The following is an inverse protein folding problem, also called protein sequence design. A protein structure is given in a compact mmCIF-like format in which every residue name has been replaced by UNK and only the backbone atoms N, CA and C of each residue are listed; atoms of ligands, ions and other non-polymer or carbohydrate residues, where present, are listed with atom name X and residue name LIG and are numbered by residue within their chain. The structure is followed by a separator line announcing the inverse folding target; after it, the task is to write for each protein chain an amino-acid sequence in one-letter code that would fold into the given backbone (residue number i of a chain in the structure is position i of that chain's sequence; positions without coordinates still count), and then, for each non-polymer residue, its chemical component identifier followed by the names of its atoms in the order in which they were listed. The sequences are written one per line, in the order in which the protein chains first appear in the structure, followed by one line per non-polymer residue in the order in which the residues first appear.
data_IF_391762978782
#
_entry.id   IF_391762978782
#
_cell.length_a   1.000
_cell.length_b   1.000
_cell.length_c   1.000
_cell.angle_alpha   90.00
_cell.angle_beta   90.00
_cell.angle_gamma   90.00
#
_symmetry.space_group_name_H-M   'P 1'
#
loop_
_entity.id
_entity.type
_entity.pdbx_description
1 polymer ?
#
# COMPACT_ATOMS: atom_id res chain seq x y z
N UNK A 1 0.24 16.53 6.36
CA UNK A 1 -0.16 15.16 6.42
C UNK A 1 1.32 14.31 6.32
N UNK A 2 1.94 13.96 6.97
CA UNK A 2 3.58 13.40 7.32
C UNK A 2 3.50 11.88 6.47
N UNK A 3 2.79 12.00 5.39
CA UNK A 3 2.87 10.00 4.95
C UNK A 3 4.06 8.97 4.95
N UNK A 4 5.19 9.58 5.75
CA UNK A 4 5.89 9.03 6.21
C UNK A 4 6.05 8.41 7.54
N UNK A 5 5.02 8.68 8.46
CA UNK A 5 4.67 8.50 9.49
C UNK A 5 3.75 7.68 9.43
N UNK A 6 2.63 8.00 8.53
CA UNK A 6 1.22 7.28 8.36
C UNK A 6 1.81 5.74 7.67
N UNK A 7 2.71 5.72 6.86
CA UNK A 7 3.32 4.38 6.31
C UNK A 7 4.02 3.75 6.91
N UNK A 8 5.07 4.00 7.75
CA UNK A 8 5.50 3.08 8.77
C UNK A 8 5.19 2.52 9.94
N UNK A 9 3.74 2.87 10.01
CA UNK A 9 3.10 2.12 10.60
C UNK A 9 2.81 0.64 11.42
N UNK A 10 2.95 0.35 11.95
CA UNK A 10 2.59 -1.62 12.07
C UNK A 10 0.63 -1.23 12.08
N UNK A 11 -0.04 -2.19 11.79
CA UNK A 11 -1.64 -2.41 11.84
C UNK A 11 -1.67 -2.04 13.01
N UNK A 12 -0.96 -2.30 14.63
CA UNK A 12 -1.08 -1.98 15.96
C UNK A 12 -1.16 -0.68 16.20
N UNK A 13 -0.45 -0.61 15.46
CA UNK A 13 0.49 1.42 15.96
C UNK A 13 -0.86 2.27 15.07
N UNK A 14 -1.49 1.57 13.86
CA UNK A 14 -2.44 2.05 12.65
C UNK A 14 -3.83 2.48 13.23
N UNK A 15 -4.41 0.92 13.85
CA UNK A 15 -5.74 1.38 14.64
C UNK A 15 -5.34 -0.27 15.71
N UNK A 16 -5.13 0.08 16.75
CA UNK A 16 -4.83 -1.39 17.75
C UNK A 16 -6.35 -1.92 18.22
N UNK A 17 -7.48 -1.38 18.09
CA UNK A 17 -8.97 -2.03 18.24
C UNK A 17 -9.23 -3.08 17.09
N UNK A 18 -9.10 -2.60 16.32
CA UNK A 18 -9.02 -3.09 14.43
C UNK A 18 -8.10 -4.03 14.82
N UNK A 19 -6.90 -4.14 15.10
CA UNK A 19 -5.85 -5.51 15.06
C UNK A 19 -5.91 -6.07 15.98
N UNK A 20 -6.80 -5.87 17.38
CA UNK A 20 -7.04 -6.84 18.32
C UNK A 20 -7.85 -7.86 18.03
N UNK A 21 -8.63 -7.43 17.17
CA UNK A 21 -10.32 -7.86 16.57
C UNK A 21 -9.91 -9.23 15.68
N UNK A 22 -8.96 -8.33 14.49
CA UNK A 22 -8.55 -9.25 13.32
C UNK A 22 -7.80 -10.74 13.83
N UNK A 23 -6.63 -10.29 15.04
CA UNK A 23 -6.01 -11.21 15.55
C UNK A 23 -6.44 -12.02 16.55
N UNK A 24 -7.48 -11.71 17.11
CA UNK A 24 -8.68 -13.02 17.60
C UNK A 24 -9.29 -13.62 16.86
N UNK A 25 -9.30 -13.43 15.30
CA UNK A 25 -10.29 -13.58 14.38
C UNK A 25 -8.96 -14.85 13.84
N UNK A 26 -7.93 -14.58 13.81
CA UNK A 26 -6.60 -15.21 13.08
C UNK A 26 -6.56 -16.58 14.50
N UNK A 27 -6.16 -16.30 15.11
CA UNK A 27 -5.81 -16.91 16.32
C UNK A 27 -6.81 -18.04 16.50
N UNK A 28 -8.27 -17.60 16.62
CA UNK A 28 -9.38 -18.24 17.23
C UNK A 28 -10.33 -19.50 15.82
N UNK A 29 -9.86 -18.65 14.88
CA UNK A 29 -10.71 -19.24 13.22
C UNK A 29 -9.66 -19.56 12.74
N UNK A 30 -9.08 -19.20 11.96
CA UNK A 30 -8.44 -18.86 10.23
C UNK A 30 -7.12 -20.16 11.18
N UNK A 31 -6.33 -19.88 12.41
CA UNK A 31 -5.79 -20.65 12.41
C UNK A 31 -6.00 -22.19 12.29
N UNK A 32 -7.13 -22.77 13.47
CA UNK A 32 -8.03 -23.70 13.60
C UNK A 32 -8.39 -24.09 12.26
N UNK A 33 -8.96 -23.41 11.15
CA UNK A 33 -9.02 -23.46 9.90
C UNK A 33 -8.09 -24.28 8.97
N UNK A 34 -6.74 -23.26 9.51
CA UNK A 34 -5.52 -23.96 8.99
C UNK A 34 -4.83 -25.53 9.42
N UNK A 35 -5.49 -25.57 10.52
CA UNK A 35 -4.62 -26.77 11.50
C UNK A 35 -5.63 -28.14 10.50
N UNK A 36 -7.08 -28.04 10.62
CA UNK A 36 -7.77 -28.68 9.55
C UNK A 36 -7.12 -29.18 7.88
N UNK A 37 -6.73 -28.03 7.72
CA UNK A 37 -6.81 -28.11 6.01
C UNK A 37 -5.38 -29.15 5.68
N UNK A 38 -4.44 -28.66 7.21
CA UNK A 38 -2.89 -29.42 7.12
C UNK A 38 -2.90 -31.05 7.17
N UNK A 39 -4.19 -31.36 7.63
CA UNK A 39 -4.83 -32.49 8.60
C UNK A 39 -5.02 -33.55 7.41
N UNK A 40 -6.22 -32.75 6.29
CA UNK A 40 -6.80 -33.24 5.13
C UNK A 40 -5.27 -33.33 4.18
N UNK A 41 -4.71 -32.49 3.72
CA UNK A 41 -3.82 -32.62 3.25
C UNK A 41 -2.57 -33.62 3.47
N UNK A 42 -2.32 -34.08 4.81
CA UNK A 42 -1.61 -34.84 5.24
C UNK A 42 -2.25 -36.42 4.86
N UNK A 43 -3.76 -36.46 5.13
CA UNK A 43 -4.19 -37.68 4.66
C UNK A 43 -4.21 -37.81 2.96
N UNK A 44 -3.96 -37.23 2.16
CA UNK A 44 -4.42 -37.02 1.26
C UNK A 44 -2.65 -37.65 0.69
N UNK A 45 -1.45 -36.88 1.21
CA UNK A 45 -0.27 -37.13 1.02
C UNK A 45 0.06 -38.81 1.14
N UNK A 46 -0.49 -39.45 2.43
CA UNK A 46 -0.10 -40.65 2.94
C UNK A 46 -0.76 -41.30 1.90
N UNK A 47 -2.30 -41.17 1.63
CA UNK A 47 -3.14 -41.96 0.54
C UNK A 47 -2.28 -41.86 -0.58
N UNK A 48 -1.75 -41.39 -1.48
CA UNK A 48 -0.65 -40.70 -2.46
C UNK A 48 0.82 -42.19 -2.79
N UNK A 49 1.33 -41.89 -0.88
CA UNK A 49 2.54 -42.90 -0.88
C UNK A 49 1.62 -44.41 -1.31
N UNK A 50 1.04 -44.57 -0.64
CA UNK A 50 0.08 -46.28 -0.33
C UNK A 50 -0.51 -46.46 -2.00
N UNK A 51 -0.51 -45.88 -2.68
CA UNK A 51 -0.73 -45.62 -3.77
C UNK A 51 0.61 -46.46 -4.81
N UNK A 52 1.63 -45.26 -4.95
CA UNK A 52 2.80 -45.25 -5.11
C UNK A 52 3.56 -46.25 -4.86
N UNK A 53 3.78 -46.95 -3.73
CA UNK A 53 4.05 -47.88 -3.08
C UNK A 53 3.40 -49.66 -3.61
N UNK A 54 2.19 -49.69 -3.88
CA UNK A 54 1.26 -50.63 -4.52
C UNK A 54 1.02 -50.54 -6.04
N UNK A 55 1.94 -49.36 -6.84
CA UNK A 55 2.04 -49.58 -8.31
C UNK A 55 3.53 -49.47 -8.79
N UNK A 56 4.40 -49.63 -7.14
CA UNK A 56 6.01 -50.28 -7.81
C UNK A 56 5.72 -51.63 -7.25
N UNK A 57 6.50 -52.30 -7.87
CA UNK A 57 6.73 -53.76 -7.51
C UNK A 57 7.68 -54.17 -5.97
N UNK A 58 8.39 -53.20 -5.38
CA UNK A 58 8.56 -52.55 -4.44
C UNK A 58 7.54 -52.48 -3.18
N UNK A 59 7.01 -53.80 -2.75
CA UNK A 59 5.65 -53.12 -1.54
C UNK A 59 6.52 -52.72 -0.50
N UNK A 60 8.00 -52.09 -0.16
CA UNK A 60 7.97 -51.61 1.10
C UNK A 60 8.31 -50.17 0.81
N UNK A 61 7.17 -49.41 1.65
CA UNK A 61 6.89 -48.00 2.15
C UNK A 61 8.57 -47.82 2.63
N UNK A 62 9.33 -47.21 2.11
CA UNK A 62 10.50 -46.68 2.59
C UNK A 62 10.44 -46.09 3.22
N UNK A 63 11.08 -46.18 5.26
CA UNK A 63 11.21 -44.89 6.09
C UNK A 63 11.44 -43.70 5.28
N UNK A 64 12.22 -43.18 4.41
CA UNK A 64 12.48 -42.04 4.06
C UNK A 64 11.19 -41.26 3.59
N UNK A 65 10.30 -42.31 2.93
CA UNK A 65 9.01 -41.67 1.76
C UNK A 65 8.56 -40.85 2.80
N UNK A 66 8.10 -41.74 4.22
CA UNK A 66 7.08 -41.39 5.51
C UNK A 66 8.14 -40.46 6.34
N UNK A 67 9.12 -40.02 6.53
CA UNK A 67 9.82 -38.98 7.48
C UNK A 67 9.75 -37.89 6.28
N UNK A 68 10.05 -37.96 4.70
CA UNK A 68 9.98 -36.90 4.11
C UNK A 68 8.56 -36.17 4.02
N UNK A 69 7.34 -36.79 3.93
CA UNK A 69 6.07 -35.73 4.11
C UNK A 69 5.73 -35.35 6.06
N UNK A 70 6.07 -36.44 6.87
CA UNK A 70 5.72 -35.92 8.43
C UNK A 70 6.28 -34.84 8.38
N UNK A 71 7.62 -34.48 7.75
CA UNK A 71 8.40 -33.36 8.11
C UNK A 71 7.94 -32.22 7.08
N UNK A 72 7.37 -32.24 5.92
CA UNK A 72 6.27 -31.11 5.31
C UNK A 72 5.19 -30.87 5.80
N UNK A 73 4.46 -31.65 6.81
CA UNK A 73 3.05 -31.02 7.04
C UNK A 73 3.71 -30.46 8.40
N UNK A 74 4.79 -31.28 9.39
CA UNK A 74 5.28 -30.29 10.43
C UNK A 74 5.70 -29.30 10.62
N UNK A 75 6.03 -29.07 9.17
CA UNK A 75 6.54 -27.60 8.77
C UNK A 75 5.53 -26.52 8.43
N UNK A 76 4.42 -27.40 7.67
CA UNK A 76 3.23 -26.95 7.19
C UNK A 76 2.17 -26.09 8.72
N UNK A 77 2.16 -27.04 9.67
CA UNK A 77 1.52 -27.15 10.68
C UNK A 77 2.30 -25.49 11.86
N UNK A 78 3.52 -25.58 11.49
CA UNK A 78 4.12 -24.67 12.34
C UNK A 78 4.09 -23.13 11.59
N UNK A 79 4.03 -23.05 10.31
CA UNK A 79 4.09 -21.91 9.89
C UNK A 79 2.40 -21.17 9.71
N UNK A 80 1.44 -22.64 9.75
CA UNK A 80 0.32 -21.82 10.00
C UNK A 80 -0.06 -21.76 11.75
N UNK A 81 0.76 -22.19 12.84
CA UNK A 81 1.13 -21.56 14.06
C UNK A 81 1.24 -20.43 13.99
N UNK A 82 2.25 -20.30 13.40
CA UNK A 82 3.43 -19.21 13.71
C UNK A 82 3.09 -18.13 12.55
N UNK A 83 1.83 -18.03 11.74
CA UNK A 83 1.34 -16.97 10.83
C UNK A 83 1.85 -15.32 11.62
N UNK A 84 0.89 -15.16 12.67
CA UNK A 84 0.93 -13.43 13.41
C UNK A 84 2.66 -13.28 13.60
N UNK A 85 3.33 -14.07 13.86
CA UNK A 85 4.74 -13.78 13.85
C UNK A 85 5.07 -13.46 12.70
N UNK A 86 5.17 -14.20 11.46
CA UNK A 86 5.36 -13.91 10.30
C UNK A 86 5.08 -12.94 9.65
N UNK A 87 4.15 -12.76 9.76
CA UNK A 87 3.54 -11.45 9.36
C UNK A 87 3.56 -10.61 9.57
N UNK A 88 3.98 -10.16 10.82
CA UNK A 88 4.86 -9.21 11.43
C UNK A 88 6.05 -9.00 11.56
N UNK A 89 6.71 -10.12 11.28
CA UNK A 89 8.46 -9.85 10.71
C UNK A 89 8.21 -9.26 8.98
N UNK A 90 7.57 -9.60 8.33
CA UNK A 90 7.31 -9.35 6.95
C UNK A 90 7.10 -7.63 7.28
N UNK A 91 5.74 -6.97 7.40
CA UNK A 91 5.65 -6.18 8.07
C UNK A 91 6.71 -5.16 8.57
N UNK A 92 7.54 -5.29 9.46
CA UNK A 92 8.98 -4.97 9.88
C UNK A 92 9.77 -4.66 8.74
N UNK A 93 10.30 -5.61 7.81
CA UNK A 93 10.98 -5.50 6.63
C UNK A 93 10.44 -4.31 5.82
N UNK A 94 9.22 -4.31 5.32
CA UNK A 94 8.52 -3.27 5.13
C UNK A 94 8.61 -1.80 5.40
N UNK A 95 8.34 -1.70 6.74
CA UNK A 95 8.29 -0.31 7.55
C UNK A 95 9.57 -0.13 7.59
N UNK A 96 11.14 -1.31 7.75
CA UNK A 96 12.60 -0.55 7.28
C UNK A 96 12.48 -0.61 6.04
N UNK A 97 12.57 -0.73 5.10
CA UNK A 97 12.57 -0.23 3.72
C UNK A 97 11.83 0.87 3.56
N UNK A 98 10.40 1.53 3.81
CA UNK A 98 10.34 2.75 3.92
C UNK A 98 10.92 3.87 4.69
N UNK A 99 11.12 3.24 5.82
CA UNK A 99 12.22 4.45 6.46
C UNK A 99 13.34 4.61 6.12
N UNK A 100 14.19 3.78 5.63
CA UNK A 100 15.01 3.63 4.83
C UNK A 100 15.36 5.30 3.22
N UNK A 101 14.22 4.59 2.75
CA UNK A 101 13.87 5.50 1.59
C UNK A 101 13.83 7.06 2.15
N UNK A 102 13.20 7.22 2.69
CA UNK A 102 12.44 8.23 3.84
C UNK A 102 14.10 8.83 4.37
N UNK A 103 14.91 8.22 4.99
CA UNK A 103 16.20 8.77 5.28
C UNK A 103 17.28 9.58 3.85
N UNK A 104 17.03 8.57 3.16
CA UNK A 104 17.68 9.04 1.88
C UNK A 104 17.46 9.95 0.97
N UNK A 105 16.24 10.13 1.22
CA UNK A 105 15.34 11.20 0.28
C UNK A 105 15.14 12.57 1.12
N UNK A 106 15.56 12.76 2.05
CA UNK A 106 15.38 13.45 2.94
C UNK A 106 14.12 14.67 2.92
N UNK A 107 14.25 15.89 2.33
CA UNK A 107 13.34 17.21 2.43
C UNK A 107 12.31 16.84 0.90
N UNK A 108 12.88 16.05 -0.15
CA UNK A 108 11.85 15.91 -1.15
C UNK A 108 10.85 15.62 -1.42
N UNK A 109 10.10 14.69 0.00
CA UNK A 109 8.89 13.98 0.38
C UNK A 109 8.13 15.07 0.73
N UNK A 110 8.41 16.16 1.65
CA UNK A 110 7.49 16.84 1.83
C UNK A 110 7.45 18.16 1.13
N UNK A 111 7.34 17.39 -0.60
CA UNK A 111 6.95 18.89 -1.32
C UNK A 111 5.31 18.34 -1.83
N UNK A 112 4.96 16.62 -1.14
CA UNK A 112 3.66 16.40 -0.77
C UNK A 112 2.91 17.48 0.15
N UNK A 113 3.29 18.40 0.83
CA UNK A 113 2.41 19.60 1.06
C UNK A 113 1.26 20.18 0.07
N UNK A 114 0.06 20.15 0.37
CA UNK A 114 -1.03 20.92 -0.19
C UNK A 114 -0.29 22.41 -0.55
N UNK A 115 -0.86 22.44 -2.04
CA UNK A 115 -0.41 23.75 -1.87
C UNK A 115 -0.58 24.74 -0.90
N UNK A 116 -0.04 25.14 -0.29
CA UNK A 116 -0.34 25.91 0.66
C UNK A 116 -0.90 27.42 0.39
N UNK A 117 -2.26 27.52 0.26
CA UNK A 117 -2.56 28.98 -0.43
C UNK A 117 -2.09 30.01 0.96
N UNK A 118 -1.02 30.34 0.35
CA UNK A 118 -0.67 31.60 1.10
C UNK A 118 -2.03 32.61 1.67
N UNK A 119 -2.09 32.38 2.91
CA UNK A 119 -3.36 33.64 3.26
C UNK A 119 -2.29 34.43 3.98
N UNK A 120 -3.03 35.64 3.67
CA UNK A 120 -2.03 36.96 3.42
C UNK A 120 -1.69 36.98 5.12
N UNK A 121 -0.18 36.72 5.26
CA UNK A 121 0.24 37.18 6.40
C UNK A 121 -0.05 37.92 7.36
N UNK A 122 -0.88 39.00 6.91
CA UNK A 122 -0.68 40.44 7.20
C UNK A 122 -2.79 40.69 6.60
N UNK A 123 -3.29 41.66 7.62
CA UNK A 123 -4.44 42.21 7.65
C UNK A 123 -4.44 43.52 6.61
N UNK A 124 -3.11 43.73 6.29
CA UNK A 124 -3.30 44.93 5.46
C UNK A 124 -2.92 44.33 3.76
N UNK A 125 -2.58 42.75 3.63
CA UNK A 125 -2.43 42.32 2.49
C UNK A 125 -3.81 41.96 2.38
N UNK A 126 -4.20 41.64 2.86
CA UNK A 126 -5.92 40.97 2.77
C UNK A 126 -6.53 42.71 2.77
N UNK A 127 -6.81 43.61 3.30
CA UNK A 127 -7.21 44.62 2.58
C UNK A 127 -6.98 44.95 0.96
N UNK A 128 -5.24 45.33 0.83
CA UNK A 128 -5.04 45.57 -0.43
C UNK A 128 -5.74 44.58 -1.59
N UNK A 129 -5.87 42.86 -1.18
CA UNK A 129 -6.44 42.09 -1.60
C UNK A 129 -7.86 42.64 -2.13
N UNK A 130 -8.77 43.11 -0.92
CA UNK A 130 -9.85 43.49 -0.99
C UNK A 130 -10.15 45.24 -1.87
N UNK A 131 -9.14 45.81 -1.92
CA UNK A 131 -9.02 46.89 -2.55
C UNK A 131 -8.74 46.83 -3.97
N UNK A 132 -8.22 45.73 -4.31
CA UNK A 132 -7.96 45.70 -5.55
C UNK A 132 -9.31 45.22 -6.75
N UNK A 133 -9.84 44.04 -5.19
CA UNK A 133 -11.14 43.93 -5.45
C UNK A 133 -12.19 44.74 -6.23
N UNK A 134 -12.05 46.14 -5.52
CA UNK A 134 -13.01 47.48 -5.94
C UNK A 134 -12.46 47.78 -7.10
N UNK A 135 -11.15 48.06 -7.09
CA UNK A 135 -10.75 49.00 -8.49
C UNK A 135 -10.91 48.06 -9.94
N UNK A 136 -10.90 46.31 -9.31
CA UNK A 136 -11.27 46.49 -11.10
C UNK A 136 -13.05 44.83 -11.08
N UNK A 137 -13.62 44.65 -10.62
CA UNK A 137 -14.68 43.82 -10.45
C UNK A 137 -15.09 43.01 -11.02
N UNK A 138 -14.51 42.71 -12.49
CA UNK A 138 -14.80 41.84 -13.15
C UNK A 138 -13.86 40.63 -13.03
N UNK A 139 -12.37 40.93 -12.48
CA UNK A 139 -10.94 40.44 -12.65
C UNK A 139 -11.53 39.69 -11.09
N UNK A 140 -11.92 40.33 -9.91
CA UNK A 140 -11.99 40.20 -8.86
C UNK A 140 -13.29 39.08 -8.56
N UNK A 141 -14.18 38.37 -9.23
CA UNK A 141 -14.97 37.98 -9.70
C UNK A 141 -14.46 36.42 -9.88
N UNK A 142 -13.79 36.45 -11.17
CA UNK A 142 -13.20 35.87 -11.97
C UNK A 142 -11.94 34.75 -10.88
N UNK A 143 -11.18 35.47 -9.86
CA UNK A 143 -10.33 35.24 -9.12
C UNK A 143 -10.52 34.72 -7.77
N UNK A 144 -11.71 35.00 -7.40
CA UNK A 144 -12.92 34.25 -6.40
C UNK A 144 -13.58 33.11 -6.77
N UNK A 145 -13.95 33.19 -7.93
CA UNK A 145 -14.73 31.80 -8.31
C UNK A 145 -13.15 30.97 -8.50
N UNK A 146 -12.18 31.08 -9.21
CA UNK A 146 -10.70 29.85 -9.09
C UNK A 146 -10.09 29.56 -8.15
N UNK A 147 -10.43 30.60 -7.12
CA UNK A 147 -10.24 30.22 -5.66
C UNK A 147 -11.00 29.30 -5.00
N UNK A 148 -11.99 29.36 -5.02
CA UNK A 148 -13.55 28.37 -5.10
C UNK A 148 -13.10 27.20 -5.22
N UNK A 149 -12.76 27.23 -6.78
CA UNK A 149 -12.83 26.01 -7.64
C UNK A 149 -11.63 25.15 -6.79
N UNK A 150 -10.76 25.75 -6.55
CA UNK A 150 -9.25 25.32 -6.49
C UNK A 150 -8.93 24.39 -4.71
N UNK A 151 -9.62 25.32 -3.86
CA UNK A 151 -10.03 24.73 -2.62
C UNK A 151 -10.64 23.59 -2.99
N UNK A 152 -11.78 23.58 -3.44
CA UNK A 152 -13.06 22.18 -3.69
C UNK A 152 -11.75 20.98 -4.12
N UNK A 153 -10.79 20.93 -5.30
CA UNK A 153 -10.22 20.10 -6.00
C UNK A 153 -9.14 19.64 -4.64
N UNK A 154 -8.59 20.31 -3.93
CA UNK A 154 -7.67 20.40 -3.29
C UNK A 154 -8.31 19.52 -1.87
N UNK A 155 -9.59 19.64 -1.56
CA UNK A 155 -10.22 18.93 -0.71
C UNK A 155 -10.77 17.63 -0.75
N UNK A 156 -11.31 17.89 -2.20
CA UNK A 156 -11.20 16.37 -2.99
C UNK A 156 -10.54 15.68 -2.76
N UNK A 157 -8.73 16.02 -3.43
CA UNK A 157 -7.72 15.06 -3.08
C UNK A 157 -7.15 14.85 -1.96
N UNK A 158 -6.72 15.32 -1.12
CA UNK A 158 -6.98 15.25 0.37
C UNK A 158 -7.67 13.92 1.41
N UNK A 159 -8.94 14.67 0.80
CA UNK A 159 -10.07 12.84 1.19
C UNK A 159 -9.99 11.89 0.37
N UNK A 160 -9.44 11.99 -1.11
CA UNK A 160 -9.23 10.53 -1.65
C UNK A 160 -7.83 10.13 -1.00
N UNK A 161 -6.35 10.82 -0.53
CA UNK A 161 -5.38 9.82 -0.57
C UNK A 161 -5.74 9.30 0.83
N UNK A 162 -6.65 10.00 1.77
CA UNK A 162 -7.23 9.48 3.41
C UNK A 162 -7.91 8.14 2.78
N UNK A 163 -8.68 8.17 2.32
CA UNK A 163 -9.71 7.00 1.96
C UNK A 163 -8.83 5.62 0.92
N UNK A 164 -7.28 6.23 0.35
CA UNK A 164 -6.70 5.61 -0.64
C UNK A 164 -5.62 4.17 0.61
N UNK A 165 -5.24 5.25 1.88
CA UNK A 165 -4.54 5.04 2.92
C UNK A 165 -5.31 3.37 3.94
N UNK A 166 -6.59 4.03 3.75
CA UNK A 166 -7.28 3.20 4.73
C UNK A 166 -7.76 2.05 4.04
N UNK A 167 -7.88 2.00 2.71
CA UNK A 167 -8.09 0.94 1.63
C UNK A 167 -6.87 -0.22 1.71
N UNK A 168 -5.65 0.72 1.81
CA UNK A 168 -4.81 -0.11 2.15
C UNK A 168 -3.86 -1.07 3.27
N UNK A 169 -4.73 -0.30 4.65
CA UNK A 169 -4.80 -0.95 5.68
C UNK A 169 -5.96 -2.11 6.20
N UNK A 170 -7.00 -1.90 5.56
CA UNK A 170 -7.89 -3.11 5.04
C UNK A 170 -7.68 -4.11 4.34
N UNK A 171 -7.10 -3.97 3.62
CA UNK A 171 -6.04 -5.04 2.21
C UNK A 171 -5.15 -5.66 3.29
N UNK A 172 -4.38 -5.43 3.52
CA UNK A 172 -3.53 -5.66 4.42
C UNK A 172 -4.08 -6.50 6.33
N UNK A 173 -5.00 -6.07 6.85
CA UNK A 173 -6.21 -6.56 7.67
C UNK A 173 -6.32 -7.71 7.35
N UNK A 174 -6.82 -7.84 5.87
CA UNK A 174 -7.81 -9.09 5.32
C UNK A 174 -6.71 -9.93 5.05
N UNK A 175 -5.74 -10.15 4.54
CA UNK A 175 -4.12 -10.68 4.40
C UNK A 175 -3.56 -11.44 5.79
N UNK A 176 -4.08 -10.47 6.62
CA UNK A 176 -3.57 -10.99 7.49
C UNK A 176 -4.68 -11.90 8.42
N UNK A 177 -5.78 -11.94 7.82
CA UNK A 177 -6.84 -12.89 8.66
C UNK A 177 -7.04 -13.77 7.83
N UNK A 178 -6.77 -14.09 6.97
CA UNK A 178 -6.55 -15.29 5.67
C UNK A 178 -5.93 -16.19 5.74
N UNK A 179 -3.90 -15.30 5.88
CA UNK A 179 -3.00 -16.21 5.64
C UNK A 179 -2.40 -17.24 6.50
N UNK A 180 -3.10 -18.27 7.38
CA UNK A 180 -3.51 -19.31 7.88
C UNK A 180 -3.54 -20.45 7.09
N UNK A 181 -4.52 -20.03 6.33
CA UNK A 181 -5.38 -21.51 5.32
C UNK A 181 -4.54 -21.67 4.30
N UNK A 182 -3.83 -20.48 3.21
CA UNK A 182 -2.54 -20.87 2.05
C UNK A 182 -1.92 -21.45 2.35
N UNK A 183 -1.29 -20.99 3.93
CA UNK A 183 -0.37 -21.94 4.89
C UNK A 183 -0.25 -23.37 4.82
N UNK A 184 -1.28 -23.83 4.94
CA UNK A 184 -1.77 -24.93 5.15
C UNK A 184 -1.46 -26.14 4.19
N UNK A 185 -1.16 -25.18 2.60
CA UNK A 185 -0.89 -26.05 1.79
C UNK A 185 0.89 -26.18 1.18
N UNK A 186 1.55 -25.80 1.83
CA UNK A 186 2.84 -26.13 2.39
C UNK A 186 2.75 -27.84 2.39
N UNK A 187 2.01 -28.02 3.63
CA UNK A 187 1.87 -29.68 3.69
C UNK A 187 1.39 -30.32 2.83
N UNK A 188 1.44 -30.08 1.27
CA UNK A 188 1.46 -30.89 -0.01
C UNK A 188 2.17 -30.28 -1.11
N UNK A 189 3.12 -31.25 -1.66
CA UNK A 189 3.85 -30.79 -2.96
C UNK A 189 2.79 -30.40 -3.91
N UNK A 190 2.17 -30.58 -4.10
CA UNK A 190 1.35 -30.20 -5.48
C UNK A 190 0.36 -28.80 -5.10
N UNK A 191 0.09 -28.54 -3.74
CA UNK A 191 -0.73 -27.47 -3.43
C UNK A 191 0.23 -26.41 -2.59
N UNK A 192 1.08 -26.84 -2.52
CA UNK A 192 2.56 -25.70 -2.35
C UNK A 192 2.70 -24.67 -2.99
N UNK A 193 2.16 -24.49 -4.14
CA UNK A 193 1.99 -23.60 -5.34
C UNK A 193 1.09 -22.16 -4.72
N UNK A 194 0.16 -22.50 -3.87
CA UNK A 194 -0.84 -21.52 -3.64
C UNK A 194 -0.01 -20.93 -2.55
N UNK A 195 0.34 -21.37 -1.62
CA UNK A 195 1.04 -20.64 -0.71
C UNK A 195 2.48 -20.15 -0.89
N UNK A 196 2.82 -20.45 -1.64
CA UNK A 196 3.78 -19.99 -2.91
C UNK A 196 3.04 -17.96 -2.96
N UNK A 197 2.39 -18.65 -3.95
CA UNK A 197 1.71 -17.37 -4.17
C UNK A 197 1.16 -16.48 -3.55
N UNK A 198 0.77 -17.06 -2.16
CA UNK A 198 -0.13 -16.00 -1.33
C UNK A 198 1.45 -15.22 -0.49
N UNK A 199 2.10 -15.77 -0.41
CA UNK A 199 3.61 -15.06 0.15
C UNK A 199 3.95 -13.88 -1.23
N UNK A 200 4.23 -14.16 -1.86
CA UNK A 200 4.32 -13.56 -3.04
C UNK A 200 2.95 -12.32 -2.92
N UNK A 201 2.21 -12.67 -2.87
CA UNK A 201 1.10 -11.89 -3.10
C UNK A 201 0.93 -10.37 -1.69
N UNK A 202 1.33 -11.56 -0.27
CA UNK A 202 1.41 -11.09 0.67
C UNK A 202 3.00 -9.61 1.04
N UNK A 203 4.20 -10.41 0.36
CA UNK A 203 4.87 -9.41 -0.19
C UNK A 203 4.79 -7.81 -0.69
N UNK A 204 3.79 -7.95 -1.90
CA UNK A 204 3.59 -6.89 -2.72
C UNK A 204 3.29 -5.78 -1.85
N UNK A 205 1.74 -6.62 -1.17
CA UNK A 205 1.26 -5.38 -0.49
C UNK A 205 1.79 -4.57 0.69
N UNK A 206 2.86 -5.65 0.98
CA UNK A 206 4.08 -4.85 2.17
C UNK A 206 4.64 -4.04 1.48
N UNK A 207 5.35 -4.27 0.54
CA UNK A 207 6.13 -3.40 -0.01
C UNK A 207 5.77 -2.20 -1.37
N UNK A 208 4.63 -2.48 -1.13
CA UNK A 208 4.24 -1.60 -1.98
C UNK A 208 4.10 0.19 -1.64
N UNK A 209 3.77 0.31 -0.35
CA UNK A 209 4.68 1.85 0.00
C UNK A 209 5.74 2.28 -0.20
N UNK A 210 6.58 1.22 -0.14
CA UNK A 210 8.48 1.85 -0.52
C UNK A 210 8.24 2.16 -1.78
N UNK A 211 7.52 1.52 -2.39
CA UNK A 211 7.22 2.04 -4.08
C UNK A 211 6.38 3.13 -4.36
N UNK A 212 5.87 3.61 -3.25
CA UNK A 212 4.67 4.64 -3.16
C UNK A 212 5.46 5.84 -2.90
N UNK A 213 6.58 5.66 -2.33
CA UNK A 213 7.43 6.79 -1.79
C UNK A 213 8.54 7.33 -2.70
N UNK A 214 9.12 5.94 -3.64
CA UNK A 214 9.62 6.49 -4.55
C UNK A 214 9.33 7.13 -5.70
N UNK A 215 7.91 6.75 -6.27
CA UNK A 215 7.62 7.34 -7.15
C UNK A 215 6.89 8.42 -6.75
N UNK A 216 7.02 8.81 -5.53
CA UNK A 216 6.72 10.08 -4.57
C UNK A 216 7.91 11.58 -5.20
N UNK A 217 9.00 10.34 -4.81
CA UNK A 217 9.96 11.32 -4.58
C UNK A 217 10.49 11.64 -6.45
N UNK A 218 10.04 10.73 -7.18
CA UNK A 218 10.31 11.10 -8.84
C UNK A 218 9.32 12.02 -9.09
N UNK A 219 7.83 11.77 -8.77
CA UNK A 219 6.80 12.45 -9.27
C UNK A 219 7.78 13.96 -8.72
N UNK A 220 8.33 14.80 -7.51
CA UNK A 220 8.46 15.87 -6.62
C UNK A 220 9.53 16.54 -7.79
N UNK A 221 10.32 16.11 -8.59
CA UNK A 221 11.37 16.25 -9.50
C UNK A 221 10.61 16.36 -10.42
N UNK A 222 9.67 15.62 -11.12
CA UNK A 222 9.04 16.11 -12.45
C UNK A 222 8.22 17.28 -12.60
N UNK A 223 7.55 17.11 -11.36
CA UNK A 223 7.03 18.33 -11.05
C UNK A 223 7.24 19.81 -11.30
N UNK A 224 8.42 19.59 -10.53
CA UNK A 224 9.37 20.74 -10.48
C UNK A 224 9.56 21.22 -11.78
N UNK A 225 9.98 20.18 -13.00
CA UNK A 225 10.44 20.70 -14.34
C UNK A 225 9.13 21.05 -15.13
N UNK A 226 7.91 20.71 -15.05
CA UNK A 226 6.49 21.04 -15.34
C UNK A 226 5.98 22.49 -14.84
N UNK A 227 6.38 22.92 -13.65
CA UNK A 227 6.14 23.91 -13.12
C UNK A 227 7.23 25.06 -13.55
N UNK A 228 8.49 25.49 -13.77
CA UNK A 228 9.26 25.71 -14.61
C UNK A 228 8.41 26.68 -16.38
N UNK A 229 8.13 25.47 -16.57
CA UNK A 229 7.34 25.42 -17.79
C UNK A 229 6.06 26.05 -18.07
N UNK A 230 5.35 25.79 -17.25
CA UNK A 230 3.66 26.52 -16.95
C UNK A 230 4.02 28.25 -16.25
N UNK A 231 4.99 28.21 -15.60
CA UNK A 231 5.49 29.60 -15.08
C UNK A 231 5.89 30.31 -16.45
N UNK A 232 6.35 29.92 -17.48
CA UNK A 232 7.43 30.43 -18.72
C UNK A 232 6.04 30.62 -19.68
N UNK A 233 4.83 29.84 -19.46
CA UNK A 233 3.91 30.19 -20.04
C UNK A 233 2.56 31.23 -20.01
N UNK A 234 2.93 31.41 -18.39
CA UNK A 234 1.65 32.66 -17.78
C UNK A 234 2.58 34.12 -17.86
N UNK A 235 3.56 33.76 -18.05
CA UNK A 235 4.58 35.40 -18.04
C UNK A 235 4.12 35.85 -20.13
N UNK A 236 3.72 34.33 -20.71
CA UNK A 236 3.59 34.97 -22.03
C UNK A 236 2.34 35.52 -22.20
N UNK A 237 1.21 34.42 -21.77
CA UNK A 237 -0.06 34.95 -22.03
C UNK A 237 -0.81 36.35 -20.38
N UNK A 238 -0.41 36.59 -19.91
CA UNK A 238 -0.72 37.90 -18.89
C UNK A 238 -1.29 37.46 -17.61
N UNK A 239 -2.13 35.88 -17.97
CA UNK A 239 -3.27 35.35 -16.97
C UNK A 239 -2.54 34.47 -16.24
N UNK A 240 -1.72 34.58 -14.75
CA UNK A 240 -0.75 34.21 -13.93
C UNK A 240 -1.43 33.32 -13.31
N UNK A 241 -2.74 33.65 -13.16
CA UNK A 241 -3.82 33.42 -12.43
C UNK A 241 -4.31 31.58 -12.34
N UNK A 242 -4.78 32.04 -13.60
CA UNK A 242 -5.99 30.65 -14.17
C UNK A 242 -4.70 29.80 -14.57
N UNK A 243 -3.30 30.17 -15.45
CA UNK A 243 -2.88 29.15 -15.79
C UNK A 243 -1.98 28.08 -14.62
N UNK A 244 -1.61 28.85 -13.61
CA UNK A 244 -1.22 28.54 -12.12
C UNK A 244 -2.21 27.34 -11.15
N UNK A 245 -3.71 27.91 -11.36
CA UNK A 245 -4.91 27.00 -11.01
C UNK A 245 -4.82 25.95 -11.63
N UNK A 246 -5.18 25.71 -13.18
CA UNK A 246 -5.15 24.47 -13.90
C UNK A 246 -4.06 23.45 -13.87
N UNK A 247 -2.72 24.38 -13.70
CA UNK A 247 -1.50 22.97 -13.61
C UNK A 247 -1.65 22.83 -12.20
N UNK A 248 -2.06 23.29 -11.04
CA UNK A 248 -2.23 22.70 -9.71
C UNK A 248 -3.42 21.30 -9.81
N UNK A 249 -4.00 21.67 -10.47
CA UNK A 249 -5.33 20.53 -10.90
C UNK A 249 -5.06 19.16 -11.80
N UNK A 250 -4.15 19.34 -12.44
CA UNK A 250 -3.50 18.61 -13.92
C UNK A 250 -2.86 17.39 -12.59
N UNK A 251 -1.41 18.15 -11.86
CA UNK A 251 -0.71 17.61 -10.98
C UNK A 251 -1.72 16.84 -10.23
N UNK A 252 -2.45 17.44 -9.21
CA UNK A 252 -3.32 16.91 -8.41
C UNK A 252 -4.10 15.22 -9.09
N UNK A 253 -4.59 15.15 -10.04
CA UNK A 253 -4.80 14.31 -11.11
C UNK A 253 -4.04 13.58 -11.41
N UNK A 254 -3.07 13.64 -11.51
CA UNK A 254 -1.69 12.85 -11.89
C UNK A 254 -1.25 12.21 -11.15
N UNK A 255 -0.86 13.03 -10.07
CA UNK A 255 -0.50 12.02 -8.61
C UNK A 255 -1.97 10.91 -8.12
N UNK A 256 -3.19 11.18 -8.00
CA UNK A 256 -4.16 10.05 -8.08
C UNK A 256 -4.17 9.01 -8.73
N UNK A 257 -3.83 9.89 -10.21
CA UNK A 257 -3.61 8.25 -11.18
C UNK A 257 -2.32 7.32 -10.98
N UNK A 258 -1.43 8.15 -10.73
CA UNK A 258 -0.03 7.29 -10.45
C UNK A 258 -0.25 6.65 -8.94
N UNK A 259 -0.86 7.41 -7.79
CA UNK A 259 -1.29 6.30 -6.42
C UNK A 259 -1.86 5.59 -6.62
N UNK A 260 -2.91 5.56 -7.72
CA UNK A 260 -3.70 3.92 -7.38
C UNK A 260 -3.47 2.93 -8.51
N UNK A 261 -2.28 3.61 -9.84
CA UNK A 261 -1.23 2.23 -11.02
C UNK A 261 -0.52 1.77 -9.79
N UNK A 262 -0.22 2.73 -8.53
CA UNK A 262 1.57 1.43 -8.18
C UNK A 262 1.50 0.37 -7.04
N UNK A 263 -0.50 0.35 -7.03
CA UNK A 263 -0.57 -1.30 -6.79
C UNK A 263 -0.21 -2.31 -7.60
N UNK A 264 -0.77 -2.10 -9.11
CA UNK A 264 0.03 -3.10 -9.71
C UNK A 264 1.17 -2.81 -10.12
N UNK A 265 1.62 -1.87 -10.05
CA UNK A 265 3.47 -1.90 -10.20
C UNK A 265 3.98 -2.94 -9.29
N UNK A 266 3.79 -2.76 -7.79
CA UNK A 266 3.97 -3.76 -6.94
C UNK A 266 3.62 -5.35 -7.01
N UNK A 267 2.51 -5.51 -7.22
CA UNK A 267 1.70 -6.86 -8.08
C UNK A 267 2.59 -7.52 -9.09
N UNK A 268 3.04 -6.87 -10.18
CA UNK A 268 3.85 -7.42 -11.01
C UNK A 268 5.41 -7.55 -10.84
N UNK A 269 6.15 -7.29 -9.95
CA UNK A 269 7.66 -7.00 -9.52
C UNK A 269 6.80 -8.35 -8.87
N UNK A 270 6.62 -8.70 -8.26
CA UNK A 270 6.64 -9.93 -7.74
C UNK A 270 5.97 -11.20 -8.28
N UNK A 271 5.50 -11.00 -9.37
CA UNK A 271 4.31 -12.05 -10.43
C UNK A 271 3.31 -12.52 -9.97
N UNK A 272 2.42 -11.01 -9.34
CA UNK A 272 1.20 -11.31 -8.83
C UNK A 272 0.09 -10.74 -9.39
#
# INVERSE_FOLDING_TARGET
MNLVDIFSKTLSDYNKSSFDWVNSIVTNATMQVGLYIVGILLMLEIAKIYERVNSSNSGVVTLKMFQAIAWQAALAGIMVALWPYLFQFLMLIGIGFVKLIAHFAGSTLDLVNPPSVDAPKNVLDGLAGLASLVVNPGNALSYGLAFAVAFVVQLVAYVMIWVIIILRFFQLYVLFALGPIPMSSFASEEHRQIGITYIKKTLAYIFQPAVIMIVMGVYSFLSKIAIDMGDALGMLTGHDGLVALTKSIVFAVVFIIILWQTHRISSNQFGV
#
